data_IF_290896037417
#
_entry.id   IF_290896037417
#
_cell.length_a   1.000
_cell.length_b   1.000
_cell.length_c   1.000
_cell.angle_alpha   90.00
_cell.angle_beta   90.00
_cell.angle_gamma   90.00
#
_symmetry.space_group_name_H-M   'P 1'
#
loop_
_entity.id
_entity.type
_entity.pdbx_description
1 polymer ?
#
# COMPACT_ATOMS: atom_id res chain seq x y z
N UNK A 1 1.89 -3.84 7.91
CA UNK A 1 1.57 -2.88 6.85
C UNK A 1 2.34 -2.54 5.68
N UNK A 2 1.87 -2.11 4.76
CA UNK A 2 2.11 -2.32 3.24
C UNK A 2 3.78 -1.08 3.04
N UNK A 3 4.69 -1.26 4.00
CA UNK A 3 5.19 -0.25 4.23
C UNK A 3 6.71 -0.55 2.94
N UNK A 4 6.37 -1.79 2.12
CA UNK A 4 7.82 -1.77 1.05
C UNK A 4 6.78 -1.12 -0.04
N UNK A 5 5.36 -1.12 0.11
CA UNK A 5 4.86 -0.65 -1.34
C UNK A 5 5.10 1.18 -1.07
N UNK A 6 5.18 1.65 0.32
CA UNK A 6 4.99 3.13 0.59
C UNK A 6 6.15 3.25 0.58
N UNK A 7 7.53 3.03 0.59
CA UNK A 7 8.55 3.26 0.14
C UNK A 7 9.22 2.99 -0.92
N UNK A 8 8.52 2.07 -1.88
CA UNK A 8 8.80 2.28 -3.70
C UNK A 8 7.62 3.35 -3.98
N UNK A 9 6.89 3.66 -3.41
CA UNK A 9 5.90 4.92 -3.58
C UNK A 9 6.81 6.72 -3.30
N UNK A 10 7.22 6.21 -2.11
CA UNK A 10 8.06 7.64 -1.84
C UNK A 10 9.43 7.84 -2.51
N UNK A 11 10.26 6.33 -2.83
CA UNK A 11 11.74 6.28 -4.28
C UNK A 11 10.80 6.87 -5.42
N UNK A 12 9.96 6.53 -5.60
CA UNK A 12 9.37 7.00 -7.33
C UNK A 12 8.77 8.66 -7.36
N UNK A 13 8.06 9.08 -6.12
CA UNK A 13 7.72 10.16 -6.09
C UNK A 13 8.78 11.22 -6.21
N UNK A 14 10.06 10.71 -5.42
CA UNK A 14 11.50 11.69 -5.02
C UNK A 14 12.06 11.77 -7.08
N UNK A 15 11.83 10.85 -7.49
CA UNK A 15 12.00 10.64 -8.78
C UNK A 15 11.21 11.57 -9.68
N UNK A 16 9.86 11.98 -9.34
CA UNK A 16 9.04 12.61 -9.90
C UNK A 16 8.27 11.51 -10.75
N UNK A 17 8.00 10.18 -10.74
CA UNK A 17 7.35 9.09 -11.64
C UNK A 17 6.29 8.64 -10.44
N UNK A 18 5.13 8.52 -11.36
CA UNK A 18 3.86 7.42 -10.56
C UNK A 18 4.58 6.23 -9.76
N UNK A 19 3.91 6.20 -8.88
CA UNK A 19 4.35 4.59 -8.35
C UNK A 19 3.50 3.17 -9.41
N UNK A 20 4.47 2.50 -9.19
CA UNK A 20 3.91 1.12 -9.80
C UNK A 20 2.93 0.64 -9.09
N UNK A 21 1.57 -0.01 -9.75
CA UNK A 21 0.33 -1.04 -9.07
C UNK A 21 0.98 -1.66 -7.97
N UNK A 22 0.32 -1.95 -7.39
CA UNK A 22 0.51 -3.28 -6.54
C UNK A 22 0.68 -4.66 -7.05
N UNK A 23 1.29 -5.39 -6.91
CA UNK A 23 1.48 -7.25 -7.37
C UNK A 23 0.77 -7.82 -6.72
N UNK A 24 0.30 -8.62 -7.19
CA UNK A 24 -0.63 -10.12 -6.93
C UNK A 24 -0.50 -10.35 -5.52
N UNK A 25 0.79 -10.07 -4.69
CA UNK A 25 0.83 -10.82 -3.77
C UNK A 25 0.62 -9.69 -2.83
N UNK A 26 0.93 -8.45 -2.78
CA UNK A 26 0.60 -6.78 -2.17
C UNK A 26 -0.63 -7.10 -1.81
N UNK A 27 -1.54 -6.41 -2.85
CA UNK A 27 -3.21 -6.96 -2.99
C UNK A 27 -3.77 -7.68 -2.52
N UNK A 28 -3.07 -9.17 -2.30
CA UNK A 28 -3.04 -10.08 -1.36
C UNK A 28 -3.18 -10.24 -0.23
N UNK A 29 -1.89 -9.17 0.38
CA UNK A 29 -2.25 -9.00 1.51
C UNK A 29 -3.07 -7.37 2.10
N UNK A 30 -3.06 -6.85 1.30
CA UNK A 30 -4.19 -5.41 1.47
C UNK A 30 -4.90 -6.17 1.79
N UNK A 31 -5.58 -7.47 1.17
CA UNK A 31 -7.21 -8.01 1.01
C UNK A 31 -7.01 -8.64 2.94
N UNK A 32 -6.22 -9.42 3.08
CA UNK A 32 -5.90 -9.76 4.67
C UNK A 32 -6.23 -8.52 5.28
N UNK A 33 -5.51 -7.26 5.43
CA UNK A 33 -5.95 -6.21 6.09
C UNK A 33 -7.31 -5.61 5.87
N UNK A 34 -7.41 -5.54 4.75
CA UNK A 34 -9.17 -5.00 4.47
C UNK A 34 -10.22 -6.04 5.42
N UNK A 35 -10.12 -6.91 5.69
CA UNK A 35 -10.49 -8.37 6.86
C UNK A 35 -10.84 -8.08 7.78
N UNK A 36 -9.31 -7.71 8.36
CA UNK A 36 -8.83 -7.72 9.80
C UNK A 36 -8.17 -6.12 10.11
N UNK A 37 -8.78 -4.71 10.03
CA UNK A 37 -8.26 -3.57 9.72
C UNK A 37 -7.78 -3.00 10.92
N UNK A 38 -6.71 -2.73 11.39
CA UNK A 38 -6.28 -2.32 12.65
C UNK A 38 -6.86 -0.57 12.48
N UNK A 39 -7.23 -0.72 13.88
CA UNK A 39 -8.24 0.45 14.27
C UNK A 39 -7.42 1.34 13.71
N UNK A 40 -7.80 2.55 13.19
CA UNK A 40 -7.20 4.01 12.54
C UNK A 40 -7.00 3.69 11.25
N UNK A 41 -6.89 2.40 10.62
CA UNK A 41 -5.68 2.63 8.88
C UNK A 41 -6.79 2.53 8.45
N UNK A 42 -8.13 1.90 8.39
CA UNK A 42 -9.11 1.79 7.48
C UNK A 42 -9.56 2.77 6.21
N UNK A 43 -9.39 4.15 6.80
CA UNK A 43 -9.61 5.37 5.45
C UNK A 43 -8.35 4.58 4.61
N UNK A 44 -7.00 4.48 5.05
CA UNK A 44 -6.08 4.61 4.80
C UNK A 44 -5.67 3.30 3.67
N UNK A 45 -6.20 2.05 3.72
CA UNK A 45 -6.70 1.08 3.21
C UNK A 45 -7.28 0.83 2.12
N UNK A 46 -8.26 2.10 2.09
CA UNK A 46 -9.64 2.21 0.77
C UNK A 46 -9.06 3.57 -0.13
N UNK A 47 -7.84 4.10 0.36
CA UNK A 47 -7.47 5.34 -1.00
C UNK A 47 -6.53 4.49 -2.11
#
# INVERSE_FOLDING_TARGET
MLKAYRDHVAERAALGIPPLPLSAKQTGELIELLKNPPKGEESTLVD
#
